data_IF_001562968791
#
_entry.id   IF_001562968791
#
_cell.length_a   1.000
_cell.length_b   1.000
_cell.length_c   1.000
_cell.angle_alpha   90.00
_cell.angle_beta   90.00
_cell.angle_gamma   90.00
#
_symmetry.space_group_name_H-M   'P 1'
#
loop_
_entity.id
_entity.type
_entity.pdbx_description
1 polymer ?
#
# COMPACT_ATOMS: atom_id res chain seq x y z
N UNK A 1 3.62 -10.54 -22.13
CA UNK A 1 2.54 -9.83 -21.62
C UNK A 1 2.96 -8.27 -21.87
N UNK A 2 2.23 -7.45 -21.91
CA UNK A 2 2.61 -5.93 -21.77
C UNK A 2 1.63 -5.16 -21.08
N UNK A 3 2.08 -3.84 -20.58
CA UNK A 3 1.02 -3.20 -19.75
C UNK A 3 0.78 -2.01 -20.46
N UNK A 4 -0.92 -1.91 -20.52
CA UNK A 4 -1.67 -1.05 -21.69
C UNK A 4 -2.28 -0.17 -20.96
N UNK A 5 -2.29 0.07 -19.92
CA UNK A 5 -2.79 1.02 -18.86
C UNK A 5 -3.00 0.91 -17.43
N UNK A 6 -2.33 2.28 -17.04
CA UNK A 6 -2.50 1.94 -15.33
C UNK A 6 -3.48 3.17 -14.93
N UNK A 7 -4.38 2.96 -13.92
CA UNK A 7 -5.82 3.71 -13.33
C UNK A 7 -4.95 3.66 -11.66
N UNK A 8 -4.86 5.07 -11.67
CA UNK A 8 -4.78 5.22 -10.15
C UNK A 8 -6.13 6.55 -9.61
N UNK A 9 -5.96 5.47 -8.29
CA UNK A 9 -7.21 6.09 -7.00
C UNK A 9 -6.92 7.01 -6.25
N UNK A 10 -7.28 8.08 -6.08
CA UNK A 10 -7.20 8.78 -4.83
C UNK A 10 -8.57 8.62 -3.87
N UNK A 11 -8.39 7.70 -2.81
CA UNK A 11 -9.69 7.28 -2.03
C UNK A 11 -8.86 7.84 -0.20
N UNK A 12 -8.93 6.70 0.35
CA UNK A 12 -8.57 7.02 1.66
C UNK A 12 -7.01 6.48 1.79
N UNK A 13 -6.66 5.54 1.12
CA UNK A 13 -5.19 4.86 0.22
C UNK A 13 -5.54 5.34 -1.37
N UNK A 14 -4.07 5.70 -1.52
CA UNK A 14 -3.95 5.41 -3.08
C UNK A 14 -3.71 4.49 -3.82
N UNK A 15 -4.44 3.72 -4.53
CA UNK A 15 -4.03 2.88 -5.00
C UNK A 15 -4.31 2.93 -6.55
N UNK A 16 -3.26 1.97 -7.28
CA UNK A 16 -2.94 1.49 -8.70
C UNK A 16 -3.63 0.62 -9.36
N UNK A 17 -3.71 0.40 -10.48
CA UNK A 17 -4.21 -1.06 -11.26
C UNK A 17 -3.64 -0.85 -12.40
N UNK A 18 -3.01 -1.78 -12.68
CA UNK A 18 -1.98 -2.50 -13.87
C UNK A 18 -2.53 -3.12 -14.68
N UNK A 19 -3.24 -2.33 -15.78
CA UNK A 19 -3.92 -3.63 -16.99
C UNK A 19 -2.79 -4.07 -17.91
N UNK A 20 -2.96 -5.19 -18.33
CA UNK A 20 -2.35 -5.55 -19.70
C UNK A 20 -3.19 -6.11 -20.99
N UNK A 21 -2.22 -6.51 -21.74
CA UNK A 21 -2.74 -6.44 -23.16
C UNK A 21 -3.53 -8.44 -23.16
N UNK A 22 -3.34 -9.07 -21.91
CA UNK A 22 -3.79 -10.72 -21.49
C UNK A 22 -5.26 -10.31 -20.86
N UNK A 23 -5.48 -9.22 -20.69
CA UNK A 23 -6.87 -9.31 -19.50
C UNK A 23 -7.04 -9.89 -18.21
N UNK A 24 -5.46 -9.81 -18.17
CA UNK A 24 -5.11 -9.68 -16.49
C UNK A 24 -4.70 -8.78 -15.90
N UNK A 25 -5.08 -8.22 -14.73
CA UNK A 25 -4.43 -6.83 -14.28
C UNK A 25 -4.16 -7.53 -12.89
N UNK A 26 -3.54 -6.46 -11.85
CA UNK A 26 -3.18 -6.34 -10.63
C UNK A 26 -3.15 -4.80 -10.34
N UNK A 27 -3.36 -5.01 -8.62
CA UNK A 27 -3.48 -4.06 -7.69
C UNK A 27 -2.27 -4.13 -6.80
N UNK A 28 -1.94 -2.60 -6.57
CA UNK A 28 -0.87 -2.05 -5.83
C UNK A 28 -1.73 -0.58 -4.90
N UNK A 29 -0.51 -0.27 -3.84
CA UNK A 29 -0.74 0.52 -3.08
C UNK A 29 0.49 1.58 -2.50
N UNK A 30 0.41 2.67 -2.57
CA UNK A 30 1.08 3.30 -1.75
C UNK A 30 1.21 3.85 -0.50
N UNK A 31 0.91 2.76 0.38
CA UNK A 31 0.46 2.90 1.49
C UNK A 31 1.05 3.68 2.26
N UNK A 32 2.61 4.47 2.28
CA UNK A 32 2.87 5.09 3.28
C UNK A 32 3.42 6.63 3.00
N UNK A 33 2.56 6.85 1.85
CA UNK A 33 2.38 8.65 1.70
C UNK A 33 1.03 8.61 1.87
N UNK A 34 0.81 9.36 3.10
CA UNK A 34 -0.13 9.77 4.19
C UNK A 34 -0.16 11.07 4.82
N UNK A 35 -1.01 12.11 5.10
CA UNK A 35 -1.05 12.65 5.72
C UNK A 35 -0.77 14.13 4.38
N UNK A 36 -0.04 14.85 5.10
CA UNK A 36 0.06 16.27 3.89
C UNK A 36 0.90 15.90 3.08
N UNK A 37 1.39 14.92 2.62
CA UNK A 37 2.39 13.98 1.09
C UNK A 37 1.24 13.52 0.19
N UNK A 38 0.57 13.38 0.99
CA UNK A 38 -0.95 12.38 -0.29
C UNK A 38 -1.03 12.72 -1.47
N UNK A 39 -1.24 13.89 -2.05
CA UNK A 39 -1.59 14.61 -3.34
C UNK A 39 -0.15 14.44 -3.76
N UNK A 40 0.78 15.12 -3.12
CA UNK A 40 2.13 14.92 -3.79
C UNK A 40 2.19 13.23 -4.52
N UNK A 41 2.07 12.24 -3.40
CA UNK A 41 2.49 11.05 -3.67
C UNK A 41 1.58 10.41 -4.73
N UNK A 42 0.24 10.89 -4.83
CA UNK A 42 -0.86 11.01 -5.93
C UNK A 42 -0.23 11.33 -7.44
N UNK A 43 0.37 12.06 -7.33
CA UNK A 43 0.65 12.92 -8.57
C UNK A 43 1.88 12.01 -9.37
N UNK A 44 2.50 11.30 -8.29
CA UNK A 44 4.16 10.82 -8.68
C UNK A 44 3.63 9.40 -9.37
N UNK A 45 2.38 8.75 -8.54
CA UNK A 45 1.71 7.46 -9.42
C UNK A 45 1.57 8.09 -10.60
N UNK A 46 1.10 8.92 -10.90
CA UNK A 46 0.74 9.27 -12.48
C UNK A 46 1.57 9.31 -13.29
N UNK A 47 2.41 10.21 -12.76
CA UNK A 47 3.78 10.22 -13.59
C UNK A 47 4.31 9.36 -13.97
N UNK A 48 4.84 8.20 -12.63
CA UNK A 48 5.42 6.67 -12.94
C UNK A 48 4.24 5.95 -13.97
N UNK A 49 2.96 6.18 -13.75
CA UNK A 49 2.09 5.81 -14.29
C UNK A 49 2.41 5.12 -16.29
N UNK A 50 2.73 6.75 -16.53
CA UNK A 50 3.25 6.80 -17.97
C UNK A 50 4.28 6.12 -18.39
N UNK A 51 5.20 5.95 -17.28
CA UNK A 51 6.62 5.45 -17.99
C UNK A 51 6.52 3.94 -17.72
N UNK A 52 5.65 3.30 -17.54
CA UNK A 52 5.64 1.47 -17.15
C UNK A 52 4.49 1.29 -18.26
N UNK A 53 4.17 2.56 -19.56
CA UNK A 53 3.02 1.35 -20.71
C UNK A 53 4.11 0.61 -21.65
N UNK A 54 3.42 -0.28 -22.23
CA UNK A 54 4.48 -1.12 -23.01
C UNK A 54 5.58 -2.16 -22.12
N UNK A 55 5.47 -1.89 -21.31
CA UNK A 55 6.84 -2.70 -20.19
C UNK A 55 5.94 -4.28 -19.73
N UNK A 56 6.81 -5.40 -20.03
CA UNK A 56 6.59 -6.10 -19.49
C UNK A 56 6.31 -6.38 -17.68
N UNK A 57 5.18 -6.78 -17.31
CA UNK A 57 4.61 -6.82 -15.67
C UNK A 57 5.77 -7.82 -15.29
N UNK A 58 5.94 -8.74 -15.80
CA UNK A 58 7.11 -9.69 -15.31
C UNK A 58 8.39 -9.24 -15.12
N UNK A 59 9.08 -8.58 -15.78
CA UNK A 59 10.15 -8.02 -15.56
C UNK A 59 10.40 -6.85 -14.46
N UNK A 60 9.93 -7.01 -13.41
CA UNK A 60 10.31 -6.09 -11.82
C UNK A 60 10.56 -5.64 -11.74
N UNK A 61 12.10 -5.99 -11.86
CA UNK A 61 13.65 -5.59 -11.66
C UNK A 61 14.27 -4.56 -12.77
N UNK A 62 13.34 -4.61 -13.83
CA UNK A 62 14.19 -3.55 -14.94
C UNK A 62 12.90 -2.64 -14.67
N UNK A 63 11.57 -2.48 -14.62
CA UNK A 63 10.12 -1.52 -13.78
C UNK A 63 11.26 -0.91 -13.02
N UNK A 64 11.06 -1.17 -11.87
CA UNK A 64 12.17 -1.12 -10.96
C UNK A 64 13.70 0.40 -11.16
N UNK A 65 14.31 -0.53 -11.77
CA UNK A 65 15.33 0.46 -12.45
C UNK A 65 15.00 1.22 -13.24
N UNK A 66 13.83 1.16 -14.82
CA UNK A 66 14.13 2.28 -14.87
C UNK A 66 13.34 3.41 -14.33
N UNK A 67 12.44 3.03 -13.83
CA UNK A 67 11.60 4.13 -12.09
C UNK A 67 12.77 4.82 -11.25
N UNK A 68 13.61 4.04 -10.86
CA UNK A 68 14.75 4.42 -10.18
C UNK A 68 16.02 5.41 -10.90
N UNK A 69 16.52 4.99 -11.92
CA UNK A 69 17.63 5.45 -12.76
C UNK A 69 17.33 6.54 -13.60
N UNK A 70 15.74 5.98 -14.34
CA UNK A 70 15.91 6.77 -15.34
C UNK A 70 15.07 7.89 -15.54
N UNK A 71 14.84 7.77 -13.90
CA UNK A 71 13.87 9.50 -13.98
C UNK A 71 14.85 10.47 -12.95
N UNK A 72 14.95 11.80 -13.38
CA UNK A 72 16.16 12.65 -12.82
C UNK A 72 15.93 12.66 -11.32
N UNK A 73 14.56 12.24 -10.73
CA UNK A 73 14.62 12.44 -9.19
C UNK A 73 14.40 10.92 -8.65
N UNK A 74 14.13 9.78 -9.33
CA UNK A 74 14.24 8.34 -8.96
C UNK A 74 14.88 7.88 -7.84
N UNK A 75 16.35 8.35 -8.01
CA UNK A 75 17.58 8.04 -6.98
C UNK A 75 17.53 9.03 -5.72
N UNK A 76 16.54 10.43 -5.72
CA UNK A 76 16.61 10.74 -4.61
C UNK A 76 15.68 10.72 -3.71
N UNK A 77 15.17 9.51 -3.93
CA UNK A 77 14.38 8.49 -2.96
C UNK A 77 12.89 9.64 -2.46
N UNK A 78 12.88 9.30 -1.20
CA UNK A 78 12.01 9.77 -0.19
C UNK A 78 10.37 8.69 -0.55
N UNK A 79 9.80 9.17 0.57
CA UNK A 79 8.34 8.49 0.25
C UNK A 79 7.22 8.64 -0.11
N UNK A 80 7.36 9.73 -0.88
CA UNK A 80 6.40 10.23 -2.08
C UNK A 80 7.07 8.96 -3.41
N UNK A 81 8.32 9.29 -4.08
CA UNK A 81 8.90 8.30 -4.83
C UNK A 81 8.82 6.73 -4.86
N UNK A 82 9.20 6.36 -3.54
CA UNK A 82 9.57 4.71 -3.28
C UNK A 82 7.86 4.73 -2.85
N UNK A 83 6.76 5.30 -2.14
CA UNK A 83 5.61 4.49 -2.10
C UNK A 83 5.14 4.33 -3.46
N UNK A 84 5.23 5.19 -4.56
CA UNK A 84 4.56 4.82 -5.93
C UNK A 84 5.57 3.97 -6.98
N UNK A 85 6.75 3.88 -6.82
CA UNK A 85 7.59 2.52 -7.14
C UNK A 85 6.80 1.48 -6.73
N UNK A 86 6.66 1.17 -4.80
CA UNK A 86 6.05 -0.05 -4.29
C UNK A 86 4.84 -0.25 -5.17
N UNK A 87 3.94 0.69 -5.12
CA UNK A 87 2.83 0.28 -5.81
C UNK A 87 2.86 -0.16 -6.67
N UNK A 88 3.75 -0.01 -7.92
CA UNK A 88 3.64 -0.39 -8.78
C UNK A 88 4.44 -1.77 -8.97
N UNK A 89 4.86 -1.71 -8.17
CA UNK A 89 6.41 -3.08 -7.49
C UNK A 89 5.00 -4.33 -7.29
N UNK A 90 3.97 -3.80 -6.38
CA UNK A 90 3.24 -4.84 -5.36
C UNK A 90 1.68 -4.97 -6.99
N UNK A 91 1.43 -4.76 -7.80
CA UNK A 91 0.73 -4.60 -8.56
C UNK A 91 1.28 -5.95 -9.93
N UNK A 92 2.89 -5.26 -9.80
CA UNK A 92 2.94 -6.64 -11.12
C UNK A 92 3.23 -7.89 -10.13
N UNK A 93 3.51 -7.71 -8.94
CA UNK A 93 3.63 -9.17 -8.25
C UNK A 93 2.36 -9.67 -8.67
N UNK A 94 1.12 -9.23 -8.26
CA UNK A 94 -0.43 -9.24 -8.20
C UNK A 94 -0.54 -10.01 -9.50
N UNK A 95 0.19 -9.65 -10.49
CA UNK A 95 -0.13 -9.82 -12.04
C UNK A 95 0.41 -11.12 -12.15
N UNK A 96 1.54 -11.18 -11.79
CA UNK A 96 2.71 -12.67 -11.79
C UNK A 96 1.88 -13.87 -11.01
N UNK A 97 1.35 -14.09 -9.81
CA UNK A 97 0.28 -14.33 -8.94
C UNK A 97 -0.53 -15.02 -9.95
N UNK A 98 -1.41 -14.26 -10.29
CA UNK A 98 -2.51 -14.28 -11.40
C UNK A 98 -2.18 -14.93 -12.61
N UNK A 99 -1.97 -14.50 -13.53
CA UNK A 99 -0.49 -15.03 -14.45
C UNK A 99 -0.40 -16.84 -14.61
N UNK A 100 0.06 -17.08 -13.35
CA UNK A 100 0.93 -18.14 -12.92
C UNK A 100 0.25 -18.79 -12.01
N UNK A 101 -1.75 -18.55 -11.90
CA UNK A 101 -1.93 -19.35 -11.00
C UNK A 101 -1.93 -19.26 -9.43
N UNK A 102 -0.87 -19.33 -9.00
CA UNK A 102 -0.28 -19.22 -7.29
C UNK A 102 -0.49 -18.32 -7.03
N UNK A 103 -0.32 -18.15 -5.82
CA UNK A 103 -0.29 -16.67 -4.41
C UNK A 103 0.95 -16.20 -4.45
N UNK A 104 1.38 -14.76 -4.41
CA UNK A 104 2.45 -14.39 -4.49
C UNK A 104 3.76 -14.81 -3.46
N UNK A 105 2.99 -15.19 -2.11
CA UNK A 105 4.34 -15.70 -1.44
C UNK A 105 4.56 -17.26 -1.63
N UNK A 106 4.08 -18.10 -2.87
CA UNK A 106 4.90 -18.88 -3.31
C UNK A 106 5.65 -18.66 -4.15
N UNK A 107 5.86 -17.56 -5.33
CA UNK A 107 6.74 -16.90 -5.59
C UNK A 107 8.13 -16.14 -5.19
N UNK A 108 7.86 -15.93 -3.62
CA UNK A 108 8.93 -15.46 -2.53
C UNK A 108 9.32 -15.99 -2.02
N UNK A 109 9.26 -17.49 -2.28
CA UNK A 109 10.16 -18.73 -1.29
C UNK A 109 9.14 -19.57 -0.76
N UNK A 110 7.62 -19.89 -0.80
CA UNK A 110 6.68 -20.15 0.15
C UNK A 110 6.72 -19.40 1.14
N UNK A 111 5.92 -20.56 2.31
CA UNK A 111 5.92 -20.36 3.58
C UNK A 111 6.80 -20.90 4.56
N UNK A 112 7.79 -19.67 5.53
CA UNK A 112 8.11 -20.10 6.08
C UNK A 112 7.65 -20.31 7.58
N UNK A 113 6.47 -19.82 8.11
CA UNK A 113 5.70 -19.41 9.27
C UNK A 113 4.57 -19.24 8.77
N UNK A 114 3.70 -20.46 8.81
CA UNK A 114 1.85 -20.62 8.78
C UNK A 114 1.28 -19.85 9.97
N UNK A 115 1.67 -19.17 11.04
CA UNK A 115 1.03 -18.37 11.77
C UNK A 115 1.78 -17.29 12.21
N UNK A 116 1.48 -16.17 12.07
CA UNK A 116 1.45 -14.70 13.18
C UNK A 116 1.16 -14.61 13.90
N UNK A 117 1.89 -13.86 14.88
CA UNK A 117 1.11 -13.23 15.93
C UNK A 117 1.01 -11.79 15.32
N UNK A 118 -0.32 -11.26 15.63
CA UNK A 118 -0.83 -9.90 15.37
C UNK A 118 -1.22 -9.16 16.45
N UNK A 119 -0.90 -8.06 16.63
CA UNK A 119 -1.32 -6.86 17.73
C UNK A 119 -2.24 -5.81 16.82
N UNK A 120 -3.02 -5.40 18.13
CA UNK A 120 -3.79 -4.13 17.70
C UNK A 120 -2.79 -2.91 17.54
N UNK A 121 -2.79 -2.13 16.63
CA UNK A 121 -1.97 -1.65 16.57
C UNK A 121 -2.70 0.27 16.51
N UNK A 122 -1.86 1.71 16.59
CA UNK A 122 -2.95 2.62 16.31
C UNK A 122 -4.19 2.51 17.62
N UNK A 123 -4.17 2.30 18.67
CA UNK A 123 -5.12 2.47 19.77
C UNK A 123 -5.09 3.79 19.70
N UNK A 124 -4.24 4.67 19.90
CA UNK A 124 -4.23 6.11 20.46
C UNK A 124 -5.31 6.92 19.49
N UNK A 125 -6.06 6.29 18.33
CA UNK A 125 -7.53 6.75 17.56
C UNK A 125 -8.04 6.34 17.99
N UNK A 126 -8.25 5.30 18.78
CA UNK A 126 -9.44 4.27 19.03
C UNK A 126 -9.52 2.92 18.34
N UNK A 127 -9.99 1.88 19.17
CA UNK A 127 -9.56 0.81 18.41
C UNK A 127 -11.33 0.58 17.13
N UNK A 128 -11.86 1.16 17.25
CA UNK A 128 -13.60 1.04 16.09
C UNK A 128 -13.47 2.07 15.19
N UNK A 129 -12.88 3.15 15.59
CA UNK A 129 -13.20 4.07 14.46
C UNK A 129 -12.07 4.69 14.09
N UNK A 130 -10.89 3.74 13.46
CA UNK A 130 -9.79 4.25 12.62
C UNK A 130 -10.34 5.04 11.76
N UNK A 131 -9.80 6.45 11.65
CA UNK A 131 -10.18 8.00 11.41
C UNK A 131 -11.44 8.12 11.09
N UNK A 132 -12.12 8.66 11.65
CA UNK A 132 -13.39 9.09 11.58
C UNK A 132 -13.04 10.41 11.57
N UNK A 133 -13.36 10.92 10.30
CA UNK A 133 -13.08 12.43 10.14
C UNK A 133 -14.67 13.05 10.18
N UNK A 134 -15.00 13.83 11.28
CA UNK A 134 -15.39 14.91 11.64
C UNK A 134 -16.45 15.15 10.24
N UNK A 135 -17.59 15.70 10.17
CA UNK A 135 -18.06 16.21 8.71
C UNK A 135 -17.50 18.03 8.66
N UNK A 136 -16.12 17.89 8.89
CA UNK A 136 -15.60 19.06 8.27
C UNK A 136 -13.80 18.45 7.88
N UNK A 137 -14.17 17.36 7.90
CA UNK A 137 -13.14 16.13 7.64
C UNK A 137 -11.78 16.43 8.30
N UNK A 138 -11.81 17.17 9.92
CA UNK A 138 -10.93 16.34 11.17
C UNK A 138 -10.97 15.42 11.61
N UNK A 139 -9.32 15.00 11.32
CA UNK A 139 -9.21 13.67 12.62
C UNK A 139 -10.19 13.92 14.52
N UNK A 140 -10.80 12.91 14.22
CA UNK A 140 -11.15 12.93 15.87
C UNK A 140 -9.95 12.69 16.28
N UNK A 141 -10.01 12.76 17.79
CA UNK A 141 -8.92 13.56 18.01
C UNK A 141 -8.15 12.36 19.09
N UNK A 142 -7.09 12.35 18.90
CA UNK A 142 -5.51 11.04 19.36
C UNK A 142 -6.72 11.42 21.05
N UNK A 143 -6.81 10.00 21.75
CA UNK A 143 -6.88 9.59 23.05
C UNK A 143 -5.57 10.02 23.59
N UNK A 144 -6.25 10.88 25.33
CA UNK A 144 -5.07 11.32 25.85
C UNK A 144 -5.15 11.05 27.53
N UNK A 145 -6.86 10.34 27.31
CA UNK A 145 -6.88 10.21 29.15
C UNK A 145 -6.86 8.63 29.35
N UNK A 146 -5.37 8.10 30.10
CA UNK A 146 -5.42 7.42 30.69
C UNK A 146 -6.55 6.03 30.71
N UNK A 147 -7.71 6.66 30.91
CA UNK A 147 -9.24 5.66 30.78
C UNK A 147 -9.39 5.45 29.57
N UNK A 148 -9.19 6.00 28.20
CA UNK A 148 -9.70 6.08 27.17
C UNK A 148 -8.92 4.93 26.22
N UNK A 149 -7.62 4.71 27.42
CA UNK A 149 -7.00 3.15 26.67
C UNK A 149 -6.67 2.26 27.18
N UNK A 150 -7.47 2.66 28.67
CA UNK A 150 -7.56 1.04 29.41
C UNK A 150 -9.23 0.83 28.37
N UNK A 151 -9.78 1.27 27.99
CA UNK A 151 -11.26 0.90 27.21
C UNK A 151 -10.99 0.26 26.17
N UNK A 152 -10.39 0.78 25.28
CA UNK A 152 -9.59 0.24 23.76
C UNK A 152 -8.96 -0.94 23.95
N UNK A 153 -7.90 -0.94 25.23
CA UNK A 153 -7.08 -1.79 24.90
C UNK A 153 -8.15 -3.20 25.42
N UNK A 154 -8.42 -2.70 26.67
CA UNK A 154 -9.59 -3.76 26.76
C UNK A 154 -10.39 -4.38 25.51
N UNK A 155 -10.99 -3.40 24.70
CA UNK A 155 -11.70 -3.77 23.23
C UNK A 155 -11.09 -5.08 22.62
N UNK A 156 -10.08 -4.20 22.29
CA UNK A 156 -8.81 -5.16 21.49
C UNK A 156 -8.56 -6.73 21.83
N UNK A 157 -8.25 -6.74 23.31
CA UNK A 157 -8.18 -7.89 24.14
C UNK A 157 -9.47 -8.75 24.09
N UNK A 158 -11.00 -8.19 24.07
CA UNK A 158 -12.15 -8.86 23.67
C UNK A 158 -12.30 -9.83 22.08
N UNK A 159 -11.57 -9.01 21.50
CA UNK A 159 -11.52 -9.02 19.99
C UNK A 159 -10.60 -10.31 19.51
N UNK A 160 -9.29 -10.86 20.42
CA UNK A 160 -8.79 -11.77 20.53
C UNK A 160 -7.15 -11.45 20.54
N UNK A 161 -6.66 -9.86 20.59
CA UNK A 161 -5.42 -9.44 20.53
C UNK A 161 -4.92 -9.91 22.00
N UNK A 162 -3.80 -10.42 21.35
CA UNK A 162 -2.69 -10.44 23.03
C UNK A 162 -1.37 -9.41 23.09
N UNK A 163 -1.34 -8.52 22.44
CA UNK A 163 -0.51 -7.93 21.80
C UNK A 163 -1.30 -6.29 21.37
N UNK A 164 -0.58 -5.20 22.00
CA UNK A 164 -1.14 -3.79 21.33
C UNK A 164 0.41 -3.38 20.90
N UNK A 165 -0.23 -1.59 20.56
CA UNK A 165 0.88 -0.48 20.03
C UNK A 165 0.23 1.01 19.94
N UNK A 166 0.27 1.09 21.28
CA UNK A 166 -0.11 2.56 21.94
C UNK A 166 0.97 3.95 21.02
#
# INVERSE_FOLDING_TARGET
>A
MKITSVECYLGQFITMKINTDEGIYGWGEAGLAYGNSFEAAFGQCQDFAKLIIGMDPFDTEKIWEHLHRHTFWGMGGGVVITSAMAAIDTACWDIKGKALGVPVYKLLGGKTNPKLRAYASQLQFGWSDLIQKDNKGEALGLLFDPKDYYEVTKNALRDGYDAIKV
#
